data_IF_461444073835
#
_entry.id   IF_461444073835
#
_cell.length_a   1.000
_cell.length_b   1.000
_cell.length_c   1.000
_cell.angle_alpha   90.00
_cell.angle_beta   90.00
_cell.angle_gamma   90.00
#
_symmetry.space_group_name_H-M   'P 1'
#
loop_
_entity.id
_entity.type
_entity.pdbx_description
1 polymer ?
#
# COMPACT_ATOMS: atom_id res chain seq x y z
N UNK A 1 12.32 -15.27 -0.15
CA UNK A 1 12.24 -13.95 -1.06
C UNK A 1 11.41 -13.21 -1.33
N UNK A 2 10.38 -13.84 -1.91
CA UNK A 2 9.14 -13.12 -1.54
C UNK A 2 8.33 -11.95 -0.98
N UNK A 3 8.49 -12.80 0.49
CA UNK A 3 8.14 -11.95 1.57
C UNK A 3 8.48 -10.92 1.49
N UNK A 4 10.45 -10.72 1.60
CA UNK A 4 11.15 -9.61 1.50
C UNK A 4 10.64 -8.09 0.19
N UNK A 5 10.44 -8.99 -0.78
CA UNK A 5 10.17 -8.09 -2.30
C UNK A 5 9.17 -7.32 -1.75
N UNK A 6 7.62 -8.11 -0.80
CA UNK A 6 6.62 -7.73 -0.46
C UNK A 6 6.92 -6.84 0.22
N UNK A 7 7.28 -6.94 1.28
CA UNK A 7 7.72 -5.58 2.53
C UNK A 7 8.39 -4.61 1.76
N UNK A 8 9.56 -4.45 1.04
CA UNK A 8 9.99 -3.25 0.31
C UNK A 8 9.11 -2.81 -0.53
N UNK A 9 8.18 -3.18 -1.26
CA UNK A 9 7.76 -2.68 -1.94
C UNK A 9 6.34 -1.74 -1.08
N UNK A 10 5.62 -2.26 0.03
CA UNK A 10 4.64 -1.86 1.08
C UNK A 10 5.64 -0.58 1.78
N UNK A 11 6.98 -0.40 1.93
CA UNK A 11 7.69 0.46 2.46
C UNK A 11 7.24 1.77 1.20
N UNK A 12 8.37 1.08 0.47
CA UNK A 12 7.89 2.12 -0.79
C UNK A 12 6.73 2.93 -1.34
N UNK A 13 6.00 2.24 -1.17
CA UNK A 13 4.41 2.71 -1.07
C UNK A 13 4.00 3.61 -0.34
N UNK A 14 4.39 3.47 1.43
CA UNK A 14 4.19 4.43 2.52
C UNK A 14 4.63 5.57 2.17
N UNK A 15 6.33 5.20 1.67
CA UNK A 15 7.05 6.66 1.25
C UNK A 15 6.47 7.54 0.47
N UNK A 16 5.54 6.61 -0.76
CA UNK A 16 5.18 7.91 -1.77
C UNK A 16 3.99 8.35 -1.47
N UNK A 17 3.17 7.58 -0.50
CA UNK A 17 2.06 8.34 0.32
C UNK A 17 2.50 9.49 0.71
N UNK A 18 3.47 9.62 1.67
CA UNK A 18 4.05 11.04 1.92
C UNK A 18 4.73 12.17 1.06
N UNK A 19 5.29 11.27 0.09
CA UNK A 19 5.71 12.54 -1.02
C UNK A 19 4.63 13.19 -1.82
N UNK A 20 3.56 12.29 -1.97
CA UNK A 20 2.34 12.60 -3.00
C UNK A 20 1.14 13.69 -1.48
N UNK A 21 1.68 13.62 -0.46
CA UNK A 21 0.93 14.42 0.70
C UNK A 21 -0.51 13.85 1.13
N UNK A 22 -0.57 12.59 0.75
CA UNK A 22 -1.95 11.72 1.12
C UNK A 22 -2.13 11.36 2.56
N UNK A 23 -2.85 11.38 3.32
CA UNK A 23 -3.17 10.82 4.49
C UNK A 23 -2.83 9.43 4.47
N UNK A 24 -2.33 8.98 5.54
CA UNK A 24 -1.77 7.64 5.30
C UNK A 24 -2.87 7.36 6.48
N UNK A 25 -2.95 7.72 7.36
CA UNK A 25 -4.50 7.51 8.43
C UNK A 25 -5.53 7.49 7.76
N UNK A 26 -6.20 7.54 6.42
CA UNK A 26 -6.95 7.41 5.56
C UNK A 26 -7.40 5.98 5.20
N UNK A 27 -8.60 5.69 5.71
CA UNK A 27 -8.61 3.90 5.40
C UNK A 27 -8.79 4.13 3.81
N UNK A 28 -9.37 5.06 2.57
CA UNK A 28 -9.49 4.61 1.83
C UNK A 28 -7.99 4.98 0.80
N UNK A 29 -6.72 5.48 1.49
CA UNK A 29 -5.61 5.74 1.30
C UNK A 29 -5.15 4.35 1.24
N UNK A 30 -5.18 3.78 2.48
CA UNK A 30 -4.45 2.59 3.05
C UNK A 30 -5.01 1.28 2.29
N UNK A 31 -6.26 1.64 1.45
CA UNK A 31 -7.13 0.32 0.74
C UNK A 31 -5.93 0.55 -0.59
N UNK A 32 -5.71 2.04 -0.86
CA UNK A 32 -5.36 2.22 -2.71
C UNK A 32 -3.75 1.42 -2.42
N UNK A 33 -2.92 1.38 -1.20
CA UNK A 33 -2.21 0.92 -0.98
C UNK A 33 -1.92 -0.80 -1.20
N UNK A 34 -2.92 -0.77 -0.48
CA UNK A 34 -2.98 -2.53 0.06
C UNK A 34 -3.64 -3.28 -1.63
N UNK A 35 -4.61 -2.45 -2.43
CA UNK A 35 -4.63 -2.95 -3.66
C UNK A 35 -3.53 -2.63 -4.76
N UNK A 36 -2.46 -2.00 -4.61
CA UNK A 36 -1.39 -1.72 -5.34
C UNK A 36 -0.28 -3.22 -4.90
N UNK A 37 -0.55 -2.97 -3.80
CA UNK A 37 0.54 -4.23 -3.68
C UNK A 37 0.83 -5.83 -3.69
N UNK A 38 -1.20 -6.17 -4.21
CA UNK A 38 -1.74 -7.48 -4.50
C UNK A 38 -1.27 -7.22 -5.77
N UNK A 39 -1.60 -6.49 -6.36
CA UNK A 39 -0.92 -6.65 -7.53
C UNK A 39 0.10 -6.91 -8.08
N UNK A 40 0.73 -8.12 -8.17
CA UNK A 40 1.75 -8.76 -8.67
C UNK A 40 2.16 -8.36 -9.87
N UNK A 41 1.47 -8.11 -10.92
CA UNK A 41 2.12 -6.95 -12.24
C UNK A 41 2.16 -5.93 -12.31
N UNK A 42 2.23 -5.17 -11.23
CA UNK A 42 2.70 -3.62 -11.34
C UNK A 42 4.15 -4.19 -11.28
N UNK A 43 4.61 -3.31 -11.83
CA UNK A 43 6.24 -2.99 -11.93
C UNK A 43 6.92 -2.20 -10.97
N UNK A 44 7.71 -2.13 -9.85
CA UNK A 44 8.38 -0.80 -8.73
C UNK A 44 8.51 0.22 -9.23
N UNK A 45 8.82 0.12 -10.74
CA UNK A 45 8.85 1.98 -11.22
C UNK A 45 7.86 2.36 -11.34
N UNK A 46 6.55 1.74 -11.56
CA UNK A 46 5.18 2.15 -11.61
C UNK A 46 4.27 2.29 -10.33
N UNK A 47 4.97 2.27 -9.04
CA UNK A 47 3.82 2.27 -8.17
C UNK A 47 3.53 3.52 -7.92
N UNK A 48 4.04 4.52 -7.98
CA UNK A 48 3.68 5.87 -7.51
C UNK A 48 2.70 5.99 -9.21
N UNK A 49 2.67 5.97 -10.06
CA UNK A 49 1.32 5.83 -11.28
C UNK A 49 0.47 5.42 -10.75
N UNK A 50 0.41 3.41 -9.89
CA UNK A 50 -0.29 2.93 -10.15
C UNK A 50 -1.12 3.36 -9.35
N UNK A 51 -0.65 3.76 -7.71
CA UNK A 51 -1.07 4.53 -6.73
C UNK A 51 -1.68 5.41 -6.62
N UNK A 52 -1.51 6.61 -7.46
CA UNK A 52 -2.56 7.59 -7.71
C UNK A 52 -3.51 7.49 -8.70
N UNK A 53 -3.28 6.45 -9.82
CA UNK A 53 -4.48 6.50 -10.43
C UNK A 53 -5.22 5.53 -9.49
N UNK A 54 -5.59 4.37 -8.96
CA UNK A 54 -5.92 3.75 -7.90
C UNK A 54 -6.60 5.01 -7.11
N UNK A 55 -5.80 5.67 -6.54
CA UNK A 55 -7.01 6.29 -5.81
C UNK A 55 -7.45 8.12 -6.04
N UNK A 56 -7.30 8.07 -7.31
CA UNK A 56 -8.08 9.19 -8.32
C UNK A 56 -9.14 8.16 -8.84
N UNK A 57 -9.26 7.11 -9.30
CA UNK A 57 -10.61 6.33 -9.61
C UNK A 57 -10.69 4.94 -8.48
N UNK A 58 -10.67 4.69 -7.56
CA UNK A 58 -11.67 3.93 -6.72
C UNK A 58 -12.83 3.84 -7.34
N UNK A 59 -12.96 2.36 -7.46
CA UNK A 59 -14.35 1.92 -7.09
C UNK A 59 -14.82 1.20 -6.17
N UNK A 60 -15.59 1.75 -5.37
CA UNK A 60 -15.42 1.69 -3.51
C UNK A 60 -16.46 0.08 -3.99
N UNK A 61 -16.71 -0.35 -5.14
CA UNK A 61 -17.52 -2.29 -4.45
C UNK A 61 -16.25 -2.54 -4.71
N UNK A 62 -15.33 -2.11 -5.48
CA UNK A 62 -14.29 -3.35 -5.71
C UNK A 62 -13.30 -3.20 -4.31
N UNK A 63 -13.26 -1.99 -3.23
CA UNK A 63 -12.30 -1.61 -2.52
C UNK A 63 -12.95 -2.74 -1.72
N UNK A 64 -14.50 -2.26 -1.29
CA UNK A 64 -14.88 -3.00 0.34
C UNK A 64 -15.06 -4.81 -0.40
N UNK A 65 -15.00 -5.35 -1.31
CA UNK A 65 -15.07 -6.59 -1.84
C UNK A 65 -13.51 -7.02 -1.62
N UNK A 66 -12.61 -6.23 -1.59
CA UNK A 66 -11.29 -6.74 -1.33
C UNK A 66 -11.04 -6.65 0.08
N UNK A 67 -11.19 -5.68 1.13
CA UNK A 67 -11.55 -5.50 2.07
C UNK A 67 -12.15 -6.78 3.01
N UNK A 68 -12.94 -7.21 2.62
CA UNK A 68 -13.19 -9.02 3.14
C UNK A 68 -12.36 -9.99 2.97
N UNK A 69 -11.25 -9.63 2.12
CA UNK A 69 -10.62 -10.65 1.65
C UNK A 69 -9.78 -11.11 2.96
N UNK A 70 -8.79 -12.11 3.62
CA UNK A 70 -7.78 -12.64 4.20
C UNK A 70 -6.28 -12.04 4.21
N UNK A 71 -6.31 -11.62 2.82
CA UNK A 71 -4.86 -11.52 2.34
C UNK A 71 -4.72 -9.81 2.38
N UNK A 72 -5.81 -8.97 2.14
CA UNK A 72 -6.20 -7.87 2.76
C UNK A 72 -6.04 -7.26 3.95
N UNK A 73 -6.49 -7.90 4.85
CA UNK A 73 -6.90 -8.19 6.44
C UNK A 73 -4.94 -8.12 6.85
N UNK A 74 -4.52 -9.34 6.37
CA UNK A 74 -3.21 -9.43 6.83
C UNK A 74 -2.22 -7.95 6.33
N UNK A 75 -2.06 -7.84 5.27
CA UNK A 75 -1.50 -6.50 4.42
C UNK A 75 -2.20 -5.41 5.10
N UNK A 76 -3.20 -4.73 5.88
CA UNK A 76 -3.68 -3.84 6.62
C UNK A 76 -3.02 -3.95 7.79
N UNK A 77 -2.88 -5.06 8.65
CA UNK A 77 -2.31 -5.18 9.78
C UNK A 77 -0.86 -4.94 9.98
N UNK A 78 -0.02 -5.44 8.33
CA UNK A 78 1.46 -4.85 8.42
C UNK A 78 1.73 -3.64 7.94
N UNK A 79 0.86 -2.69 7.29
CA UNK A 79 0.79 -1.20 7.12
C UNK A 79 0.85 -0.21 8.05
N UNK A 80 -0.47 -1.19 9.22
CA UNK A 80 -0.62 -0.37 10.06
C UNK A 80 0.75 -0.87 11.26
N UNK A 81 1.20 -1.69 11.23
CA UNK A 81 2.50 -1.92 11.87
C UNK A 81 3.76 -1.19 11.54
N UNK A 82 4.03 -0.75 10.22
CA UNK A 82 5.11 -0.06 9.63
C UNK A 82 4.66 1.05 9.77
N UNK A 83 4.07 2.17 9.57
CA UNK A 83 3.09 3.03 10.12
C UNK A 83 3.21 3.86 11.44
N UNK A 84 3.18 2.66 12.41
CA UNK A 84 2.98 2.92 13.87
C UNK A 84 4.78 3.02 14.05
N UNK A 85 5.77 2.21 13.40
CA UNK A 85 7.03 2.02 13.53
C UNK A 85 7.92 2.56 13.00
N UNK A 86 7.91 3.91 12.24
CA UNK A 86 8.82 4.27 11.32
C UNK A 86 10.24 4.21 11.63
N UNK A 87 10.95 3.60 12.83
CA UNK A 87 12.09 3.41 13.12
C UNK A 87 13.04 2.55 11.95
N UNK A 88 12.62 1.71 10.99
CA UNK A 88 13.05 1.23 9.41
C UNK A 88 13.46 1.96 8.88
N UNK A 89 13.46 3.47 8.74
CA UNK A 89 13.22 4.37 7.29
C UNK A 89 14.92 4.69 6.97
N UNK A 90 15.53 3.91 7.87
CA UNK A 90 16.92 4.75 8.14
C UNK A 90 18.13 3.48 7.66
N UNK A 91 17.99 2.54 7.22
CA UNK A 91 18.89 1.33 7.03
C UNK A 91 18.19 0.34 5.56
N UNK A 92 18.26 1.24 4.36
CA UNK A 92 19.07 1.11 3.35
C UNK A 92 19.58 1.39 2.47
#
# INVERSE_FOLDING_TARGET
MEFLKRQYRLRKLIRICGDLAFDIYDDNVKACIIAVLMCEDVDDNNLEVRLMATYKHQQTIFILALENTREFQYILNLLNFEVNNPHYNNQI
#
